data_IF_426326932747
#
_entry.id   IF_426326932747
#
_cell.length_a   1.000
_cell.length_b   1.000
_cell.length_c   1.000
_cell.angle_alpha   90.00
_cell.angle_beta   90.00
_cell.angle_gamma   90.00
#
_symmetry.space_group_name_H-M   'P 1'
#
loop_
_entity.id
_entity.type
_entity.pdbx_description
1 polymer ?
#
# COMPACT_ATOMS: atom_id res chain seq x y z
N UNK A 1 -21.82 9.87 -50.13
CA UNK A 1 -21.69 11.44 -49.70
C UNK A 1 -22.53 11.87 -48.85
N UNK A 2 -22.09 11.83 -47.59
CA UNK A 2 -22.33 12.96 -46.82
C UNK A 2 -21.06 13.25 -45.36
N UNK A 3 -20.83 14.03 -45.58
CA UNK A 3 -20.11 14.54 -44.63
C UNK A 3 -20.33 15.19 -43.58
N UNK A 4 -20.27 14.66 -42.01
CA UNK A 4 -20.94 15.74 -40.72
C UNK A 4 -19.57 15.67 -40.05
N UNK A 5 -19.15 17.03 -40.17
CA UNK A 5 -18.54 17.52 -39.54
C UNK A 5 -18.88 17.61 -37.96
N UNK A 6 -18.27 17.47 -36.77
CA UNK A 6 -18.76 18.08 -35.40
C UNK A 6 -17.26 18.56 -34.98
N UNK A 7 -17.49 19.61 -35.21
CA UNK A 7 -16.82 20.73 -34.65
C UNK A 7 -15.81 21.09 -32.88
N UNK A 8 -14.84 21.39 -33.12
CA UNK A 8 -13.87 21.85 -32.14
C UNK A 8 -14.78 23.04 -31.65
N UNK A 9 -14.79 23.39 -29.97
CA UNK A 9 -14.50 24.23 -29.34
C UNK A 9 -15.27 23.48 -27.50
N UNK A 10 -14.07 23.68 -26.73
CA UNK A 10 -14.46 24.16 -25.45
C UNK A 10 -12.92 24.03 -24.60
N UNK A 11 -12.25 25.08 -25.04
CA UNK A 11 -11.76 26.15 -24.30
C UNK A 11 -12.13 26.83 -22.95
N UNK A 12 -12.21 25.80 -21.73
CA UNK A 12 -12.53 26.49 -20.40
C UNK A 12 -11.53 27.26 -20.06
N UNK A 13 -11.05 28.56 -19.90
CA UNK A 13 -10.29 29.49 -19.62
C UNK A 13 -10.64 29.96 -18.18
N UNK A 14 -9.69 28.99 -17.47
CA UNK A 14 -9.81 29.71 -15.90
C UNK A 14 -8.49 30.89 -15.85
N UNK A 15 -9.01 32.32 -15.73
CA UNK A 15 -8.28 33.34 -15.61
C UNK A 15 -8.90 33.71 -14.24
N UNK A 16 -7.92 34.17 -13.30
CA UNK A 16 -7.95 34.88 -12.25
C UNK A 16 -8.29 34.47 -11.21
N UNK A 17 -7.22 34.98 -10.07
CA UNK A 17 -6.95 35.85 -9.05
C UNK A 17 -7.08 35.97 -7.67
N UNK A 18 -6.68 35.98 -6.71
CA UNK A 18 -5.69 37.40 -6.46
C UNK A 18 -4.60 36.72 -5.27
N UNK A 19 -3.43 37.66 -5.44
CA UNK A 19 -2.50 38.34 -4.67
C UNK A 19 -3.52 38.67 -3.22
N UNK A 20 -3.35 38.44 -2.38
CA UNK A 20 -3.24 39.29 -0.59
C UNK A 20 -2.19 39.16 -0.27
N UNK A 21 -1.29 40.67 0.14
CA UNK A 21 -0.80 40.56 1.31
C UNK A 21 -0.76 41.04 2.27
N UNK A 22 -0.48 40.95 3.37
CA UNK A 22 -0.88 41.66 4.51
C UNK A 22 0.11 41.35 5.84
N UNK A 23 1.34 42.31 6.05
CA UNK A 23 1.62 43.02 7.51
C UNK A 23 2.36 42.12 8.40
N UNK A 24 3.50 42.84 8.37
CA UNK A 24 4.41 42.63 10.15
C UNK A 24 3.74 43.63 11.12
N UNK A 25 3.77 43.10 11.99
CA UNK A 25 3.88 43.85 13.27
C UNK A 25 5.03 43.07 14.33
N UNK A 26 5.80 44.60 14.45
CA UNK A 26 7.03 44.39 15.22
C UNK A 26 6.15 44.61 16.79
N UNK A 27 6.47 43.85 17.93
CA UNK A 27 6.08 45.10 18.90
C UNK A 27 7.44 43.92 19.84
N UNK A 28 8.31 45.48 20.40
CA UNK A 28 9.26 45.78 21.12
C UNK A 28 8.85 45.56 22.54
N UNK A 29 10.13 45.38 23.82
CA UNK A 29 10.20 45.64 24.35
C UNK A 29 9.94 45.45 25.51
N UNK A 30 10.45 44.79 26.76
CA UNK A 30 10.35 45.12 28.33
C UNK A 30 10.54 44.66 29.23
N UNK A 31 11.92 44.63 29.89
CA UNK A 31 12.37 43.70 30.59
C UNK A 31 12.06 43.80 31.96
N UNK A 32 12.74 43.24 33.15
CA UNK A 32 12.50 42.87 34.62
C UNK A 32 12.83 42.39 35.14
N UNK A 33 14.06 42.20 35.68
CA UNK A 33 14.99 41.79 36.44
C UNK A 33 13.97 41.24 38.07
N UNK A 34 13.99 40.12 38.48
CA UNK A 34 14.12 40.02 40.13
C UNK A 34 13.93 38.78 40.01
N UNK A 35 15.37 38.78 40.88
CA UNK A 35 15.93 37.20 41.43
C UNK A 35 15.61 36.99 43.08
N UNK A 36 15.06 35.97 42.56
CA UNK A 36 14.65 35.35 44.00
C UNK A 36 14.93 33.91 44.14
N UNK A 37 16.29 34.07 44.71
CA UNK A 37 16.64 32.27 45.27
C UNK A 37 15.57 31.47 46.23
N UNK A 38 15.08 30.52 46.32
CA UNK A 38 14.64 29.60 47.46
C UNK A 38 14.76 28.37 47.19
N UNK A 39 15.59 27.42 48.01
CA UNK A 39 15.84 26.27 48.48
C UNK A 39 15.67 25.13 47.34
N UNK A 40 16.60 24.15 47.29
CA UNK A 40 16.73 22.87 46.74
C UNK A 40 15.18 21.77 47.37
N UNK A 41 14.71 21.17 46.78
CA UNK A 41 13.69 19.98 46.96
C UNK A 41 13.98 18.65 46.43
N UNK A 42 14.40 17.85 46.73
CA UNK A 42 15.17 16.57 46.14
C UNK A 42 14.73 16.04 44.86
N UNK A 43 15.55 15.92 43.85
CA UNK A 43 15.11 14.96 42.21
C UNK A 43 14.05 14.07 42.81
N UNK A 44 12.84 13.99 42.52
CA UNK A 44 12.37 12.76 42.34
C UNK A 44 12.72 12.10 40.68
N UNK A 45 13.55 10.95 40.51
CA UNK A 45 14.02 10.21 39.89
C UNK A 45 12.79 10.56 38.38
N UNK A 46 13.30 10.75 36.83
CA UNK A 46 12.67 10.54 36.01
C UNK A 46 11.79 9.26 35.77
N UNK A 47 10.60 8.87 36.24
CA UNK A 47 10.37 7.53 35.89
C UNK A 47 10.60 7.24 34.24
N UNK A 48 11.38 6.15 33.92
CA UNK A 48 11.95 5.73 32.54
C UNK A 48 10.21 5.79 31.46
N UNK A 49 10.33 6.51 30.77
CA UNK A 49 9.21 6.24 29.68
C UNK A 49 9.63 4.88 28.82
N UNK A 50 8.71 3.95 28.61
CA UNK A 50 8.37 2.91 27.84
C UNK A 50 9.17 2.86 26.81
N UNK A 51 10.13 2.62 26.89
CA UNK A 51 11.38 2.27 24.98
C UNK A 51 9.94 1.88 23.91
N UNK A 52 10.01 3.11 23.07
CA UNK A 52 9.56 2.79 22.26
C UNK A 52 9.71 1.48 21.32
N UNK A 53 8.92 0.22 21.29
CA UNK A 53 9.70 -0.75 20.50
C UNK A 53 10.23 -0.30 19.16
N UNK A 54 11.23 -0.57 18.62
CA UNK A 54 11.95 -0.06 17.42
C UNK A 54 11.37 -0.48 16.12
N UNK A 55 10.63 0.44 15.54
CA UNK A 55 10.17 0.92 14.14
C UNK A 55 10.40 -0.62 13.63
N UNK A 56 10.28 -1.41 13.34
CA UNK A 56 10.72 -2.27 12.19
C UNK A 56 11.18 -1.69 11.25
N UNK A 57 12.46 -1.65 10.78
CA UNK A 57 13.23 -1.00 9.64
C UNK A 57 12.25 -2.06 8.21
N UNK A 58 11.76 -1.20 7.24
CA UNK A 58 11.05 -1.81 6.32
C UNK A 58 11.74 -3.20 5.68
N UNK A 59 11.21 -4.38 5.85
CA UNK A 59 11.73 -5.78 6.54
C UNK A 59 12.53 -5.69 4.80
N UNK A 60 13.70 -6.76 4.46
CA UNK A 60 13.91 -6.88 3.44
C UNK A 60 12.27 -8.44 2.63
N UNK A 61 12.40 -8.48 1.68
CA UNK A 61 11.69 -9.11 1.44
C UNK A 61 11.84 -10.46 1.82
N UNK A 62 11.03 -11.78 2.64
CA UNK A 62 11.30 -12.93 3.16
C UNK A 62 11.76 -13.61 2.14
N UNK A 63 12.18 -14.67 1.89
CA UNK A 63 12.38 -16.04 1.09
C UNK A 63 11.56 -16.68 0.93
N UNK A 64 10.89 -17.38 -0.15
CA UNK A 64 10.16 -18.33 -0.26
C UNK A 64 11.04 -19.61 0.40
N UNK A 65 10.70 -20.21 1.47
CA UNK A 65 11.35 -21.22 1.92
C UNK A 65 10.36 -23.32 1.78
N UNK A 66 9.28 -22.39 1.69
CA UNK A 66 8.35 -23.88 1.34
C UNK A 66 7.84 -23.98 0.02
N UNK A 67 6.32 -24.37 -0.56
CA UNK A 67 6.01 -24.49 -1.95
C UNK A 67 5.66 -23.47 -2.53
N UNK A 68 5.61 -23.31 -3.93
CA UNK A 68 4.83 -22.34 -5.04
C UNK A 68 3.99 -22.74 -5.34
N UNK A 69 2.79 -21.89 -5.07
CA UNK A 69 1.47 -22.62 -5.80
C UNK A 69 1.14 -21.85 -6.62
N UNK A 70 0.86 -21.84 -8.03
CA UNK A 70 0.46 -20.72 -9.23
C UNK A 70 -1.73 -20.99 -9.59
N UNK A 71 -1.61 -19.78 -9.55
CA UNK A 71 -2.47 -18.77 -9.83
C UNK A 71 -2.84 -18.09 -11.39
N UNK A 72 -3.67 -18.41 -11.95
CA UNK A 72 -3.65 -17.91 -13.28
C UNK A 72 -4.85 -16.46 -12.87
N UNK A 73 -4.49 -15.59 -13.51
CA UNK A 73 -5.08 -14.13 -13.70
C UNK A 73 -6.02 -14.63 -15.39
N UNK A 74 -7.14 -14.51 -15.26
CA UNK A 74 -7.93 -14.87 -16.42
C UNK A 74 -9.02 -13.83 -16.48
N UNK A 75 -9.37 -13.58 -18.09
CA UNK A 75 -10.31 -11.95 -18.47
C UNK A 75 -11.15 -13.07 -19.73
N UNK A 76 -11.81 -13.42 -19.99
CA UNK A 76 -12.77 -14.13 -20.96
C UNK A 76 -14.12 -13.91 -20.86
N UNK A 77 -14.96 -14.70 -21.76
CA UNK A 77 -16.49 -14.60 -21.67
C UNK A 77 -17.35 -14.60 -20.41
N UNK A 78 -16.36 -15.43 -19.40
CA UNK A 78 -17.17 -15.76 -17.94
C UNK A 78 -17.11 -14.24 -17.08
N UNK A 79 -15.82 -13.82 -17.42
CA UNK A 79 -15.14 -12.46 -16.84
C UNK A 79 -14.31 -12.37 -16.32
N UNK A 80 -13.97 -11.60 -15.13
CA UNK A 80 -12.66 -11.66 -14.82
C UNK A 80 -12.32 -11.98 -13.49
N UNK A 81 -11.04 -13.12 -13.41
CA UNK A 81 -11.21 -13.63 -12.07
C UNK A 81 -9.39 -14.54 -12.02
N UNK A 82 -8.92 -14.29 -10.42
CA UNK A 82 -8.03 -15.75 -10.08
C UNK A 82 -8.56 -16.87 -10.22
N UNK A 83 -7.81 -17.88 -10.72
CA UNK A 83 -7.83 -19.67 -10.67
C UNK A 83 -6.77 -19.93 -10.15
N UNK A 84 -7.23 -21.10 -8.55
CA UNK A 84 -8.02 -20.74 -7.89
C UNK A 84 -8.20 -19.05 -7.28
N UNK A 85 -9.28 -18.83 -6.96
CA UNK A 85 -9.44 -18.00 -6.07
C UNK A 85 -9.21 -17.82 -4.45
N UNK A 86 -9.75 -18.64 -3.62
CA UNK A 86 -9.13 -19.72 -2.71
C UNK A 86 -8.42 -20.15 -2.22
N UNK A 87 -6.76 -19.91 -1.97
CA UNK A 87 -6.15 -20.06 -1.62
C UNK A 87 -5.12 -20.76 -0.01
N UNK A 88 -4.90 -21.81 0.01
CA UNK A 88 -4.74 -22.00 1.23
C UNK A 88 -3.20 -22.42 0.91
N UNK A 89 -2.58 -21.86 1.96
CA UNK A 89 -0.39 -21.97 1.89
C UNK A 89 -0.07 -21.43 3.24
N UNK A 90 0.91 -21.98 3.49
CA UNK A 90 1.61 -21.77 4.24
C UNK A 90 2.43 -20.78 4.96
N UNK A 91 2.91 -20.18 6.26
CA UNK A 91 4.31 -19.26 6.13
C UNK A 91 5.44 -19.81 5.45
N UNK A 92 5.53 -18.76 4.86
CA UNK A 92 6.89 -19.35 3.66
C UNK A 92 6.73 -20.17 2.42
N UNK A 93 5.69 -20.66 2.22
CA UNK A 93 5.14 -21.00 0.70
C UNK A 93 5.37 -19.27 -0.43
N UNK A 94 5.12 -19.64 -1.32
CA UNK A 94 5.05 -18.51 -2.35
C UNK A 94 3.52 -19.00 -3.11
N UNK A 95 3.33 -17.25 -3.56
CA UNK A 95 2.34 -17.53 -4.86
C UNK A 95 2.78 -17.18 -6.15
N UNK A 96 2.47 -17.80 -6.95
CA UNK A 96 3.27 -17.29 -8.66
C UNK A 96 1.56 -16.78 -8.93
N UNK A 97 1.47 -16.13 -9.50
CA UNK A 97 0.20 -15.15 -10.63
C UNK A 97 1.07 -15.17 -11.50
N UNK A 98 0.15 -15.36 -12.64
CA UNK A 98 0.15 -15.86 -13.68
C UNK A 98 -0.97 -15.57 -14.74
N UNK A 99 -0.12 -14.82 -15.96
CA UNK A 99 -1.28 -14.18 -16.77
C UNK A 99 -1.93 -15.26 -17.71
N UNK A 100 -3.05 -15.63 -17.70
CA UNK A 100 -3.97 -16.31 -18.87
C UNK A 100 -4.30 -15.41 -19.67
N UNK A 101 -4.73 -14.95 -19.91
CA UNK A 101 -5.44 -13.98 -20.89
C UNK A 101 -5.81 -12.48 -20.46
N UNK A 102 -6.65 -11.65 -21.01
CA UNK A 102 -7.31 -10.63 -20.67
C UNK A 102 -6.74 -9.37 -19.89
N UNK A 103 -5.23 -9.69 -19.83
CA UNK A 103 -4.37 -8.47 -18.87
C UNK A 103 -4.91 -7.21 -19.28
N UNK A 104 -4.58 -5.42 -18.60
CA UNK A 104 -3.76 -5.77 -18.08
C UNK A 104 -4.20 -6.36 -15.97
N UNK A 105 -3.30 -7.12 -15.62
CA UNK A 105 -3.84 -7.35 -14.45
C UNK A 105 -2.59 -6.81 -13.33
N UNK A 106 -2.87 -7.14 -12.11
CA UNK A 106 -1.67 -7.11 -11.12
C UNK A 106 -2.72 -7.91 -9.79
N UNK A 107 -1.77 -7.68 -8.62
CA UNK A 107 -2.24 -8.46 -7.17
C UNK A 107 -1.49 -7.48 -6.18
N UNK A 108 -3.09 -6.75 -5.81
CA UNK A 108 -3.19 -5.96 -4.20
C UNK A 108 -4.32 -6.29 -3.74
N UNK A 109 -3.79 -5.23 -2.15
CA UNK A 109 -4.29 -5.98 -1.06
C UNK A 109 -4.50 -4.15 -0.39
N UNK A 110 -6.30 -4.38 -0.44
CA UNK A 110 -5.99 -3.37 0.86
C UNK A 110 -5.78 -3.11 2.01
N UNK A 111 -4.70 -1.75 2.40
CA UNK A 111 -4.35 -1.68 3.47
C UNK A 111 -5.07 -1.61 4.91
N UNK A 112 -6.34 -1.26 4.66
CA UNK A 112 -6.98 -1.23 5.84
C UNK A 112 -7.16 -2.86 6.38
N UNK A 113 -7.67 -3.81 5.56
CA UNK A 113 -7.72 -4.79 5.70
C UNK A 113 -6.60 -6.03 6.03
N UNK A 114 -5.62 -5.58 5.81
CA UNK A 114 -4.50 -6.53 5.69
C UNK A 114 -4.35 -6.37 7.64
N UNK A 115 -3.79 -7.81 8.24
CA UNK A 115 -3.60 -7.67 9.52
C UNK A 115 -2.28 -6.65 9.87
N UNK A 116 -2.52 -5.57 11.09
CA UNK A 116 -1.39 -4.06 11.10
C UNK A 116 0.23 -4.92 11.51
N UNK A 117 0.32 -6.32 12.12
CA UNK A 117 1.64 -7.02 12.45
C UNK A 117 1.92 -7.63 11.08
N UNK A 118 1.21 -7.82 10.19
CA UNK A 118 1.74 -8.43 8.58
C UNK A 118 1.69 -7.53 7.44
N UNK A 119 0.94 -6.42 7.66
CA UNK A 119 1.40 -5.43 6.74
C UNK A 119 2.56 -4.91 6.04
N UNK A 120 3.50 -4.56 7.12
CA UNK A 120 4.99 -4.00 6.97
C UNK A 120 5.92 -5.13 5.88
N UNK A 121 5.72 -6.54 6.64
CA UNK A 121 6.85 -7.21 5.95
C UNK A 121 5.90 -7.96 4.62
N UNK A 122 4.07 -8.18 4.35
CA UNK A 122 3.24 -8.06 3.33
C UNK A 122 4.19 -7.28 2.71
N UNK A 123 3.70 -5.94 2.49
CA UNK A 123 4.42 -4.75 1.56
C UNK A 123 6.24 -5.04 1.39
N UNK A 124 6.72 -5.51 1.75
CA UNK A 124 8.13 -5.88 1.85
C UNK A 124 8.47 -7.10 0.71
N UNK A 125 7.61 -8.02 0.84
CA UNK A 125 7.68 -8.97 0.26
C UNK A 125 7.08 -8.54 -1.16
N UNK A 126 6.33 -7.72 -1.64
CA UNK A 126 5.97 -7.19 -3.32
C UNK A 126 7.71 -7.03 -3.84
N UNK A 127 9.16 -6.18 -3.03
CA UNK A 127 10.13 -6.58 -3.62
C UNK A 127 10.12 -4.97 -4.58
N UNK A 128 10.86 -5.49 -5.65
CA UNK A 128 10.51 -4.16 -6.47
C UNK A 128 9.85 -4.31 -8.08
N UNK A 129 8.92 -5.13 -7.73
CA UNK A 129 7.56 -5.33 -8.23
C UNK A 129 6.71 -5.12 -7.86
N UNK A 130 7.05 -3.84 -7.98
CA UNK A 130 5.30 -2.66 -7.36
C UNK A 130 5.30 -1.56 -7.95
N UNK A 131 4.04 -0.96 -7.91
CA UNK A 131 3.69 -0.10 -8.62
C UNK A 131 2.48 1.22 -7.47
N UNK A 132 2.69 0.70 -6.00
CA UNK A 132 1.90 0.73 -4.78
C UNK A 132 2.14 0.17 -3.89
N UNK A 133 1.81 0.79 -2.48
CA UNK A 133 1.96 -0.05 -1.50
C UNK A 133 0.93 -0.87 -1.66
N UNK A 134 1.36 -2.90 -0.93
CA UNK A 134 0.42 -3.78 -0.96
C UNK A 134 0.39 -4.39 -2.60
N UNK A 135 0.71 -3.66 -3.65
CA UNK A 135 0.61 -3.44 -5.01
C UNK A 135 1.60 -4.12 -5.85
N UNK A 136 1.61 -5.04 -6.98
CA UNK A 136 2.31 -5.39 -7.90
C UNK A 136 1.89 -4.12 -9.19
N UNK A 137 3.57 -3.98 -10.33
CA UNK A 137 3.28 -4.25 -11.06
C UNK A 137 1.99 -4.27 -12.38
N UNK A 138 1.45 -3.71 -13.03
CA UNK A 138 0.33 -4.37 -14.13
C UNK A 138 1.22 -5.42 -14.71
N UNK A 139 0.56 -6.34 -15.15
CA UNK A 139 1.25 -7.21 -16.05
C UNK A 139 0.35 -7.20 -17.13
N UNK A 140 0.97 -7.54 -18.36
CA UNK A 140 0.20 -7.29 -19.90
C UNK A 140 -0.13 -8.47 -20.84
N UNK A 141 0.66 -9.33 -20.52
CA UNK A 141 0.63 -10.16 -21.12
C UNK A 141 0.78 -11.75 -20.81
N UNK A 142 0.18 -12.41 -21.87
CA UNK A 142 0.33 -14.32 -21.41
C UNK A 142 1.57 -14.22 -21.34
N UNK A 143 1.47 -15.44 -20.25
CA UNK A 143 2.77 -15.45 -19.33
C UNK A 143 3.26 -14.59 -18.30
N UNK A 144 3.23 -13.34 -18.61
CA UNK A 144 3.99 -12.68 -17.78
C UNK A 144 3.15 -13.18 -16.28
N UNK A 145 4.54 -12.53 -15.02
CA UNK A 145 3.97 -13.64 -13.61
C UNK A 145 4.63 -12.52 -12.43
N UNK A 146 4.02 -12.42 -11.29
CA UNK A 146 4.21 -11.69 -10.11
C UNK A 146 4.57 -12.92 -9.04
N UNK A 147 5.78 -13.32 -8.70
CA UNK A 147 5.82 -13.79 -7.29
C UNK A 147 5.44 -13.29 -6.14
N UNK A 148 4.64 -13.62 -5.44
CA UNK A 148 4.48 -12.72 -3.83
C UNK A 148 4.92 -13.95 -2.87
N UNK A 149 6.23 -13.69 -1.88
CA UNK A 149 6.35 -14.89 -0.85
C UNK A 149 5.30 -14.60 0.27
N UNK A 150 5.37 -15.39 0.90
CA UNK A 150 4.45 -15.53 2.66
C UNK A 150 5.40 -15.80 3.95
N UNK A 151 6.43 -15.50 3.66
CA UNK A 151 7.73 -15.43 4.36
C UNK A 151 7.23 -14.28 5.25
N UNK A 152 7.42 -14.73 6.82
CA UNK A 152 7.39 -13.36 7.84
C UNK A 152 5.52 -12.92 8.17
N UNK A 153 4.99 -13.87 7.39
CA UNK A 153 3.23 -13.38 7.51
C UNK A 153 2.85 -13.83 8.93
N UNK A 154 1.88 -13.13 9.21
CA UNK A 154 0.70 -14.04 10.75
C UNK A 154 0.31 -15.07 9.93
N UNK A 155 -0.62 -16.22 10.47
CA UNK A 155 -1.33 -16.98 10.30
C UNK A 155 -2.80 -15.95 10.20
N UNK A 156 -3.49 -16.35 8.83
CA UNK A 156 -4.66 -15.61 8.74
C UNK A 156 -5.06 -15.05 7.59
N UNK A 157 -6.48 -14.81 6.93
CA UNK A 157 -7.03 -14.79 5.51
C UNK A 157 -6.45 -13.27 5.22
N UNK A 158 -6.18 -12.93 3.80
CA UNK A 158 -5.73 -12.12 3.28
C UNK A 158 -6.25 -12.05 2.37
N UNK A 159 -7.20 -11.22 1.67
CA UNK A 159 -7.90 -10.77 0.73
C UNK A 159 -7.22 -9.95 -0.70
N UNK A 160 -7.32 -9.94 -1.55
CA UNK A 160 -6.50 -9.59 -2.85
C UNK A 160 -7.45 -9.45 -3.65
N UNK A 161 -6.88 -8.21 -4.64
CA UNK A 161 -7.60 -8.21 -5.92
C UNK A 161 -7.00 -7.85 -6.79
N UNK A 162 -7.48 -7.31 -8.23
CA UNK A 162 -6.63 -6.81 -9.16
C UNK A 162 -7.52 -5.83 -9.11
N UNK A 163 -6.23 -4.57 -9.88
CA UNK A 163 -7.11 -3.29 -9.23
C UNK A 163 -7.86 -2.84 -10.39
N UNK A 164 -7.24 -2.97 -11.85
CA UNK A 164 -8.17 -2.80 -13.00
C UNK A 164 -9.33 -3.45 -13.01
N UNK A 165 -9.59 -4.71 -12.42
CA UNK A 165 -11.01 -5.53 -12.34
C UNK A 165 -11.47 -5.78 -11.42
N UNK A 166 -11.37 -4.86 -10.44
CA UNK A 166 -11.98 -4.75 -8.78
C UNK A 166 -13.56 -4.62 -9.05
N UNK A 167 -14.42 -3.66 -9.98
CA UNK A 167 -15.40 -3.46 -10.40
C UNK A 167 -16.28 -5.06 -10.62
N UNK A 168 -15.17 -5.65 -11.44
CA UNK A 168 -15.97 -6.62 -12.52
C UNK A 168 -15.80 -7.57 -11.45
N UNK A 169 -15.65 -7.78 -10.15
CA UNK A 169 -15.32 -8.83 -9.01
C UNK A 169 -13.94 -9.83 -9.18
N UNK A 170 -13.04 -9.14 -9.77
CA UNK A 170 -11.49 -10.02 -10.10
C UNK A 170 -11.34 -9.79 -8.56
N UNK A 171 -11.46 -10.72 -7.39
CA UNK A 171 -11.17 -10.81 -6.17
C UNK A 171 -10.52 -12.78 -5.92
N UNK A 172 -9.83 -12.50 -4.36
CA UNK A 172 -9.22 -13.59 -4.33
C UNK A 172 -9.01 -14.01 -2.36
N UNK A 173 -8.60 -14.99 -2.29
CA UNK A 173 -8.41 -14.86 -0.36
C UNK A 173 -6.94 -15.49 -0.63
N UNK A 174 -6.16 -15.32 -0.24
CA UNK A 174 -4.98 -16.40 0.77
C UNK A 174 -5.30 -16.17 2.52
N UNK A 175 -5.53 -17.80 2.34
CA UNK A 175 -5.67 -18.38 3.93
C UNK A 175 -4.08 -18.52 4.14
N UNK A 176 -3.47 -18.34 4.83
CA UNK A 176 -2.19 -18.59 5.65
C UNK A 176 -2.40 -19.39 6.72
N UNK A 177 -2.07 -20.55 7.01
CA UNK A 177 -1.72 -21.55 8.06
C UNK A 177 -0.17 -21.59 8.40
N UNK A 178 -0.25 -21.94 9.91
CA UNK A 178 1.05 -22.03 11.10
C UNK A 178 2.01 -22.89 9.85
#
# INVERSE_FOLDING_TARGET
>A
TIFSEFSEDSVMRFKGVALVAGVVVLGACGGGETKTEQAAAPAAAPAAAPAAAPAAAAGAAAPITGKTIEVKMIGDAKGYRFEPANITAKVGDGIKFVVENGGPHNVAFDPAKVPADSKAQLDANFGTDRMAELSSNLKMNPGDSFTLSLGGLKPGAYEFNCTPHLAMGMKGVITVAP
#
